data_IF_020674990942
#
_entry.id   IF_020674990942
#
_cell.length_a   1.000
_cell.length_b   1.000
_cell.length_c   1.000
_cell.angle_alpha   90.00
_cell.angle_beta   90.00
_cell.angle_gamma   90.00
#
_symmetry.space_group_name_H-M   'P 1'
#
loop_
_entity.id
_entity.type
_entity.pdbx_description
1 polymer ?
#
# COMPACT_ATOMS: atom_id res chain seq x y z
N UNK A 1 8.73 10.18 16.19
CA UNK A 1 7.32 10.71 16.35
C UNK A 1 6.97 9.36 15.97
N UNK A 2 6.67 8.48 16.49
CA UNK A 2 5.87 7.12 16.97
C UNK A 2 4.41 7.58 17.36
N UNK A 3 3.42 7.51 16.86
CA UNK A 3 1.97 7.58 17.32
C UNK A 3 1.51 8.88 16.31
N UNK A 4 1.59 7.85 15.27
CA UNK A 4 -0.40 8.73 14.63
C UNK A 4 -1.05 8.33 16.01
N UNK A 5 -1.67 9.14 16.33
CA UNK A 5 -2.31 9.27 17.41
C UNK A 5 -3.83 8.36 16.63
N UNK A 6 -3.67 6.99 16.98
CA UNK A 6 -5.00 6.26 16.85
C UNK A 6 -5.82 6.99 17.29
N UNK A 7 -7.14 7.51 16.68
CA UNK A 7 -8.21 7.93 17.32
C UNK A 7 -8.83 6.78 17.78
N UNK A 8 -8.07 6.32 18.80
CA UNK A 8 -8.81 5.07 19.68
C UNK A 8 -10.05 5.62 20.16
N UNK A 9 -11.06 5.66 19.36
CA UNK A 9 -12.34 6.07 19.48
C UNK A 9 -12.83 5.13 20.69
N UNK A 10 -12.37 3.64 20.80
CA UNK A 10 -12.20 2.83 22.14
C UNK A 10 -11.82 3.85 23.84
N UNK A 11 -10.93 4.16 23.50
CA UNK A 11 -9.80 5.07 24.53
C UNK A 11 -11.28 6.23 24.86
N UNK A 12 -11.53 6.69 23.61
CA UNK A 12 -13.15 8.01 23.97
C UNK A 12 -13.71 7.59 24.80
N UNK A 13 -14.31 6.28 24.19
CA UNK A 13 -15.59 5.46 24.65
C UNK A 13 -15.32 4.98 25.94
N UNK A 14 -14.03 4.95 26.18
CA UNK A 14 -13.66 4.09 28.27
C UNK A 14 -13.35 5.57 28.34
N UNK A 15 -13.31 6.41 28.46
CA UNK A 15 -13.25 7.80 29.23
C UNK A 15 -14.28 8.57 29.20
N UNK A 16 -15.78 8.31 28.13
CA UNK A 16 -16.87 8.59 28.15
C UNK A 16 -17.99 7.80 29.17
N UNK A 17 -17.39 6.27 29.24
CA UNK A 17 -17.64 5.33 29.98
C UNK A 17 -17.71 5.82 31.67
N UNK A 18 -16.64 6.39 31.74
CA UNK A 18 -16.05 6.48 33.34
C UNK A 18 -16.90 8.06 33.55
N UNK A 19 -17.50 8.79 33.03
CA UNK A 19 -17.97 10.01 32.67
C UNK A 19 -19.85 9.62 32.86
N UNK A 20 -19.88 8.36 32.96
CA UNK A 20 -21.65 7.74 33.33
C UNK A 20 -22.60 8.25 33.88
N UNK A 21 -22.06 8.53 35.02
CA UNK A 21 -22.32 9.47 36.33
C UNK A 21 -22.67 10.65 36.04
N UNK A 22 -22.29 11.70 35.11
CA UNK A 22 -22.99 13.31 34.38
C UNK A 22 -23.89 13.48 33.91
N UNK A 23 -24.31 14.02 33.85
CA UNK A 23 -25.43 14.80 33.06
C UNK A 23 -24.93 14.76 31.32
N UNK A 24 -26.41 14.39 30.72
CA UNK A 24 -26.13 13.83 29.54
C UNK A 24 -25.46 15.19 28.90
N UNK A 25 -25.65 16.68 29.13
CA UNK A 25 -25.37 17.87 28.42
C UNK A 25 -23.73 17.85 29.21
N UNK A 26 -23.32 17.57 29.99
CA UNK A 26 -22.01 17.25 30.47
C UNK A 26 -20.98 16.38 29.70
N UNK A 27 -21.54 15.31 29.46
CA UNK A 27 -20.74 13.98 28.32
C UNK A 27 -21.01 14.60 26.96
N UNK A 28 -21.84 15.04 26.43
CA UNK A 28 -21.58 15.79 25.19
C UNK A 28 -21.08 16.70 25.36
N UNK A 29 -20.33 18.02 26.08
CA UNK A 29 -20.05 19.29 25.33
C UNK A 29 -18.19 18.38 25.90
N UNK A 30 -18.60 17.66 26.42
CA UNK A 30 -16.82 16.98 26.72
C UNK A 30 -16.29 16.32 25.54
N UNK A 31 -17.63 15.37 24.93
CA UNK A 31 -16.83 14.78 23.74
C UNK A 31 -16.99 15.70 22.48
N UNK A 32 -17.83 16.86 22.64
CA UNK A 32 -17.33 18.25 21.49
C UNK A 32 -16.45 18.64 21.19
N UNK A 33 -15.79 18.90 22.83
CA UNK A 33 -14.49 19.70 23.19
C UNK A 33 -13.40 18.39 22.78
N UNK A 34 -13.38 17.36 22.77
CA UNK A 34 -12.45 16.42 22.62
C UNK A 34 -12.22 16.47 20.99
N UNK A 35 -13.33 16.02 20.58
CA UNK A 35 -13.04 15.94 18.89
C UNK A 35 -12.95 17.58 18.65
N UNK A 36 -13.39 18.50 18.68
CA UNK A 36 -12.77 19.92 18.19
C UNK A 36 -11.31 19.80 18.64
N UNK A 37 -11.16 19.67 19.86
CA UNK A 37 -8.94 19.74 20.19
C UNK A 37 -8.40 18.52 18.81
N UNK A 38 -9.14 17.06 18.39
CA UNK A 38 -8.55 16.37 17.77
C UNK A 38 -8.79 16.94 16.41
N UNK A 39 -9.39 17.81 15.74
CA UNK A 39 -9.45 18.27 14.24
C UNK A 39 -8.87 19.41 14.49
N UNK A 40 -7.93 20.35 15.46
CA UNK A 40 -7.48 21.68 15.58
C UNK A 40 -6.05 20.48 15.41
N UNK A 41 -5.77 19.63 16.40
CA UNK A 41 -4.28 19.16 16.01
C UNK A 41 -4.05 18.66 14.25
N UNK A 42 -5.49 18.03 13.57
CA UNK A 42 -4.75 17.63 11.91
C UNK A 42 -5.02 18.64 11.79
N UNK A 43 -5.64 19.88 11.55
CA UNK A 43 -5.74 20.87 10.78
C UNK A 43 -4.31 21.54 10.90
N UNK A 44 -3.42 21.45 12.37
CA UNK A 44 -2.37 22.61 12.13
C UNK A 44 -0.96 21.60 11.55
N UNK A 45 -1.72 20.20 12.12
CA UNK A 45 -0.23 19.15 11.55
C UNK A 45 -0.35 19.43 9.80
N UNK A 46 -1.53 19.05 8.97
CA UNK A 46 -1.98 19.09 8.02
C UNK A 46 -1.10 20.50 7.01
N UNK A 47 -1.91 21.62 8.08
CA UNK A 47 -1.38 22.95 7.43
C UNK A 47 0.49 23.19 7.27
N UNK A 48 0.86 22.44 8.68
CA UNK A 48 2.65 22.69 8.80
C UNK A 48 3.28 21.67 7.27
N UNK A 49 2.68 20.30 6.91
CA UNK A 49 3.30 19.78 5.85
C UNK A 49 2.33 20.45 4.35
N UNK A 50 1.44 20.83 4.23
CA UNK A 50 0.85 21.31 3.04
C UNK A 50 1.41 22.34 2.71
N UNK A 51 1.93 23.52 3.82
CA UNK A 51 2.59 24.69 3.33
C UNK A 51 3.78 24.79 3.21
N UNK A 52 4.31 23.83 2.94
CA UNK A 52 5.90 23.75 2.68
C UNK A 52 6.40 23.24 0.86
N UNK A 53 6.81 23.54 0.46
CA UNK A 53 7.41 23.27 -1.03
C UNK A 53 7.51 21.62 -0.75
N UNK A 54 7.62 21.46 -1.70
CA UNK A 54 7.79 19.93 -2.17
C UNK A 54 9.11 19.19 -1.61
N UNK A 55 10.51 19.60 -2.17
CA UNK A 55 11.39 19.37 -2.23
C UNK A 55 11.34 19.42 -0.42
N UNK A 56 11.45 20.00 0.51
CA UNK A 56 11.17 20.07 2.03
C UNK A 56 10.63 19.21 2.30
N UNK A 57 9.15 18.30 1.78
CA UNK A 57 8.74 17.28 1.89
C UNK A 57 9.90 15.82 2.16
N UNK A 58 9.94 16.03 0.90
CA UNK A 58 11.24 14.92 0.57
C UNK A 58 12.38 14.51 0.84
N UNK A 59 13.36 15.92 1.00
CA UNK A 59 15.36 15.98 0.34
C UNK A 59 15.65 14.91 1.42
N UNK A 60 15.16 15.30 3.04
CA UNK A 60 15.80 14.38 3.88
C UNK A 60 15.54 12.83 3.87
N UNK A 61 14.65 12.34 2.65
CA UNK A 61 14.16 10.86 2.71
C UNK A 61 14.46 10.32 1.15
N UNK A 62 15.26 10.87 0.50
CA UNK A 62 15.87 10.22 -0.43
C UNK A 62 16.68 9.37 -0.57
N UNK A 63 16.58 8.41 -1.49
CA UNK A 63 17.10 6.71 -1.62
C UNK A 63 17.85 7.32 -3.26
N UNK A 64 19.20 7.27 -3.19
CA UNK A 64 20.33 7.02 -4.05
C UNK A 64 19.67 5.99 -5.21
N UNK A 65 19.50 6.20 -6.87
CA UNK A 65 19.39 5.25 -7.31
C UNK A 65 20.90 5.48 -8.42
N UNK A 66 21.38 3.86 -8.62
CA UNK A 66 22.70 3.45 -8.54
C UNK A 66 22.46 3.05 -10.41
N UNK A 67 23.65 3.33 -11.00
CA UNK A 67 23.83 2.49 -12.60
C UNK A 67 22.36 2.18 -13.40
N UNK A 68 21.50 3.16 -13.14
CA UNK A 68 20.35 2.63 -13.59
C UNK A 68 19.22 1.75 -12.84
N UNK A 69 19.47 1.12 -11.55
CA UNK A 69 19.11 0.49 -10.94
C UNK A 69 18.07 1.10 -10.21
N UNK A 70 16.56 0.47 -9.82
CA UNK A 70 15.36 0.71 -9.09
C UNK A 70 15.81 0.93 -7.65
N UNK A 71 16.46 0.34 -7.14
CA UNK A 71 17.03 -0.18 -6.34
C UNK A 71 17.92 -0.96 -5.66
N UNK A 72 18.90 -0.82 -4.85
CA UNK A 72 19.84 -1.55 -4.79
C UNK A 72 20.09 -1.84 -3.06
N UNK A 73 19.74 -3.06 -2.56
CA UNK A 73 19.75 -3.20 -1.39
C UNK A 73 20.89 -4.05 -0.96
N UNK A 74 21.33 -5.03 -2.22
CA UNK A 74 22.91 -6.11 -2.32
C UNK A 74 23.90 -4.71 -2.21
N UNK A 75 24.37 -4.51 -1.04
CA UNK A 75 25.96 -4.40 -0.70
C UNK A 75 26.23 -6.12 -0.07
N UNK A 76 26.58 -6.35 -1.38
CA UNK A 76 27.22 -7.75 -0.83
C UNK A 76 28.10 -7.67 -0.39
N UNK A 77 28.31 -8.31 0.85
CA UNK A 77 29.71 -7.95 1.65
C UNK A 77 31.24 -8.39 0.76
N UNK A 78 32.27 -7.29 0.92
CA UNK A 78 33.56 -7.51 0.28
C UNK A 78 33.64 -8.69 1.39
N UNK A 79 33.58 -10.18 0.58
CA UNK A 79 34.74 -10.95 1.45
C UNK A 79 36.00 -10.53 1.04
N UNK A 80 37.11 -10.21 1.97
CA UNK A 80 38.58 -10.26 1.59
C UNK A 80 39.29 -11.22 1.27
N UNK A 81 39.38 -10.63 -0.26
CA UNK A 81 40.72 -11.65 -1.02
C UNK A 81 41.40 -10.66 -2.42
N UNK A 82 42.93 -10.63 -1.76
CA UNK A 82 43.87 -9.97 -2.62
C UNK A 82 43.26 -10.08 -3.90
N UNK A 83 43.23 -8.51 -4.39
CA UNK A 83 43.40 -8.48 -5.86
C UNK A 83 42.91 -7.04 -5.82
N UNK A 84 43.47 -6.04 -5.93
CA UNK A 84 42.83 -4.36 -5.97
C UNK A 84 42.65 -4.33 -7.71
N UNK A 85 41.27 -4.72 -7.44
CA UNK A 85 40.20 -4.80 -8.57
C UNK A 85 39.89 -3.16 -8.24
N UNK A 86 39.92 -2.23 -8.99
CA UNK A 86 39.17 -0.74 -9.21
C UNK A 86 37.95 -0.82 -8.96
N UNK A 87 38.04 -0.13 -7.44
CA UNK A 87 36.81 0.71 -7.25
C UNK A 87 35.71 0.91 -8.03
N UNK A 88 34.88 0.56 -8.54
CA UNK A 88 33.77 0.92 -9.12
C UNK A 88 33.19 1.82 -8.88
N UNK A 89 33.21 2.79 -9.02
CA UNK A 89 32.62 4.07 -8.55
C UNK A 89 31.14 4.00 -9.51
N UNK A 90 30.25 4.02 -8.41
CA UNK A 90 28.85 3.77 -8.97
C UNK A 90 28.43 5.23 -9.32
N UNK A 91 27.03 5.14 -10.62
CA UNK A 91 27.27 6.74 -11.04
C UNK A 91 25.69 6.92 -10.33
N UNK A 92 25.38 7.90 -10.06
CA UNK A 92 24.31 8.13 -9.09
C UNK A 92 23.30 8.50 -10.37
N UNK A 93 22.37 8.00 -10.97
CA UNK A 93 21.30 7.85 -12.30
C UNK A 93 20.01 8.71 -11.51
N UNK A 94 19.37 8.25 -10.49
CA UNK A 94 18.15 8.69 -10.11
C UNK A 94 18.07 9.19 -8.50
N UNK A 95 16.99 9.40 -8.01
CA UNK A 95 16.44 9.42 -6.53
C UNK A 95 14.81 8.57 -6.33
N UNK A 96 15.03 8.19 -5.56
CA UNK A 96 13.14 7.54 -5.27
C UNK A 96 12.96 7.96 -4.05
N UNK A 97 11.59 8.26 -3.14
CA UNK A 97 11.32 8.86 -2.18
C UNK A 97 10.46 7.40 -1.32
N UNK A 98 10.33 6.70 -0.38
CA UNK A 98 9.85 5.93 0.65
C UNK A 98 8.22 7.08 0.82
N UNK A 99 7.36 6.82 -0.05
CA UNK A 99 5.74 7.42 0.23
C UNK A 99 5.47 7.47 1.99
N UNK A 100 5.76 6.34 2.75
CA UNK A 100 5.22 6.39 3.28
C UNK A 100 6.33 7.39 4.87
N UNK A 101 7.29 7.89 4.23
CA UNK A 101 8.23 8.63 5.01
C UNK A 101 7.29 10.36 4.79
N UNK A 102 6.74 10.36 3.92
CA UNK A 102 6.20 11.66 3.47
C UNK A 102 4.59 11.71 4.01
N UNK A 103 4.76 12.36 4.73
CA UNK A 103 2.96 12.52 5.37
C UNK A 103 2.10 13.73 4.48
N UNK A 104 0.77 13.40 4.53
CA UNK A 104 0.26 14.11 3.43
C UNK A 104 0.46 14.44 2.25
N UNK A 105 1.24 13.36 1.57
CA UNK A 105 1.90 13.43 0.02
C UNK A 105 1.41 12.56 -0.53
N UNK A 106 0.44 12.69 -1.25
CA UNK A 106 -0.40 11.58 -2.24
C UNK A 106 0.25 11.57 -3.45
N UNK A 107 0.25 10.61 -4.25
CA UNK A 107 1.02 10.69 -5.66
C UNK A 107 -0.30 9.36 -6.54
N UNK A 108 -0.83 10.08 -7.58
CA UNK A 108 -1.73 9.59 -8.56
C UNK A 108 -0.67 8.93 -9.66
N UNK A 109 -0.24 7.96 -9.81
CA UNK A 109 0.51 7.49 -10.92
C UNK A 109 -0.83 6.41 -11.81
N UNK A 110 -0.61 7.07 -12.81
CA UNK A 110 -1.36 6.77 -14.24
C UNK A 110 -0.44 5.97 -15.20
N UNK A 111 -0.50 4.70 -15.09
CA UNK A 111 0.36 3.48 -16.03
C UNK A 111 -0.57 3.60 -17.42
N UNK A 112 -0.24 4.26 -18.18
CA UNK A 112 -0.85 4.05 -19.79
C UNK A 112 -0.05 2.98 -20.37
N UNK A 113 -1.39 1.97 -20.67
CA UNK A 113 -1.72 1.21 -21.12
C UNK A 113 -0.12 0.94 -22.29
N UNK A 114 1.04 0.02 -22.28
CA UNK A 114 1.85 -0.11 -22.78
C UNK A 114 1.65 -1.01 -24.61
N UNK A 115 0.38 -1.55 -24.61
CA UNK A 115 0.05 -2.08 -25.90
C UNK A 115 -0.19 -0.86 -26.61
N UNK A 116 -0.51 0.38 -26.76
CA UNK A 116 -0.80 1.50 -27.64
C UNK A 116 0.49 2.07 -28.11
N UNK A 117 0.42 2.37 -29.44
CA UNK A 117 1.18 2.95 -29.99
C UNK A 117 1.93 4.48 -29.47
N UNK A 118 3.09 5.13 -29.42
CA UNK A 118 3.47 5.76 -28.88
C UNK A 118 2.71 7.21 -29.48
N UNK A 119 2.15 7.38 -29.96
CA UNK A 119 1.11 8.46 -30.36
C UNK A 119 -0.48 8.43 -29.77
N UNK A 120 -0.89 7.59 -29.40
CA UNK A 120 -1.95 6.97 -28.95
C UNK A 120 -1.60 7.15 -27.40
N UNK A 121 -0.58 6.63 -26.74
CA UNK A 121 -0.08 7.03 -25.34
C UNK A 121 0.39 8.40 -25.40
N UNK A 122 0.58 9.20 -26.46
CA UNK A 122 0.75 10.74 -25.97
C UNK A 122 -0.70 11.38 -26.01
N UNK A 123 -1.97 10.67 -26.84
CA UNK A 123 -2.61 11.28 -26.53
C UNK A 123 -3.79 11.24 -25.27
N UNK A 124 -3.49 9.54 -24.81
CA UNK A 124 -4.26 9.47 -23.59
C UNK A 124 -3.16 10.70 -22.77
N UNK A 125 -2.08 11.04 -22.39
CA UNK A 125 -1.44 11.67 -21.81
C UNK A 125 -1.76 13.43 -21.71
N UNK A 126 -2.31 13.56 -22.93
CA UNK A 126 -2.48 14.96 -23.47
C UNK A 126 -3.80 15.31 -22.58
N UNK A 127 -4.67 14.54 -23.23
CA UNK A 127 -6.09 14.23 -22.84
C UNK A 127 -6.50 14.82 -20.82
N UNK A 128 -5.00 13.81 -20.14
CA UNK A 128 -5.36 13.97 -18.85
C UNK A 128 -4.75 15.47 -18.12
N UNK A 129 -3.57 15.59 -19.34
CA UNK A 129 -2.96 17.05 -19.14
C UNK A 129 -3.63 18.26 -19.25
N UNK A 130 -4.53 18.10 -20.22
CA UNK A 130 -5.58 19.03 -20.63
C UNK A 130 -6.86 19.32 -19.63
N UNK A 131 -7.47 18.39 -19.28
CA UNK A 131 -8.28 18.35 -17.91
C UNK A 131 -7.49 19.01 -16.82
N UNK A 132 -6.11 18.69 -16.48
CA UNK A 132 -5.47 19.52 -15.32
C UNK A 132 -5.32 20.92 -15.49
N UNK A 133 -4.63 21.58 -16.72
CA UNK A 133 -4.25 22.72 -17.49
C UNK A 133 -5.36 23.42 -16.80
N UNK A 134 -6.38 23.04 -17.91
CA UNK A 134 -7.79 23.73 -17.69
C UNK A 134 -8.87 24.65 -16.25
N UNK A 135 -8.41 23.21 -15.39
CA UNK A 135 -9.01 23.65 -14.30
C UNK A 135 -8.05 23.72 -13.07
N UNK A 136 -6.83 24.45 -13.55
CA UNK A 136 -5.74 25.47 -13.19
C UNK A 136 -5.33 24.90 -11.39
N UNK A 137 -5.45 23.03 -11.35
CA UNK A 137 -4.84 22.72 -10.39
C UNK A 137 -3.64 22.98 -10.01
N UNK A 138 -3.06 23.54 -8.99
CA UNK A 138 -1.83 23.47 -8.58
C UNK A 138 -1.64 22.08 -7.82
N UNK A 139 -0.64 21.49 -8.93
CA UNK A 139 -0.45 20.27 -8.49
C UNK A 139 0.80 19.95 -9.38
N UNK A 140 2.04 19.31 -8.67
CA UNK A 140 3.18 18.85 -9.62
C UNK A 140 2.66 17.47 -10.04
N UNK A 141 3.41 18.00 -11.32
CA UNK A 141 3.55 16.89 -12.54
C UNK A 141 4.83 15.76 -12.85
N UNK A 142 4.60 14.28 -13.27
CA UNK A 142 6.14 14.10 -13.60
C UNK A 142 5.19 13.06 -14.74
N UNK A 143 6.27 13.31 -16.03
CA UNK A 143 5.91 12.05 -16.84
C UNK A 143 7.48 10.68 -16.62
N UNK A 144 6.72 9.74 -16.17
CA UNK A 144 7.08 8.37 -15.98
C UNK A 144 8.19 8.14 -17.07
N UNK A 145 8.94 7.41 -16.43
CA UNK A 145 9.84 6.67 -17.16
C UNK A 145 9.28 5.66 -18.21
N UNK A 146 8.29 5.61 -18.60
CA UNK A 146 7.45 4.35 -19.11
C UNK A 146 6.40 5.16 -19.91
N UNK A 147 6.63 6.13 -19.52
CA UNK A 147 5.64 7.02 -20.37
C UNK A 147 4.15 7.18 -20.07
N UNK A 148 4.23 7.04 -18.97
CA UNK A 148 2.96 7.31 -17.54
C UNK A 148 2.95 9.21 -17.15
N UNK A 149 1.90 9.11 -16.14
CA UNK A 149 2.14 10.29 -15.62
C UNK A 149 2.19 10.53 -13.92
N UNK A 150 2.55 10.71 -12.89
CA UNK A 150 2.74 10.97 -11.55
C UNK A 150 2.08 12.23 -11.51
N UNK A 151 0.93 12.23 -10.83
CA UNK A 151 0.63 13.81 -10.51
C UNK A 151 0.76 13.55 -8.95
N UNK A 152 1.56 14.65 -8.48
CA UNK A 152 1.99 14.45 -6.67
C UNK A 152 0.64 15.67 -6.17
N UNK A 153 0.04 16.15 -5.28
CA UNK A 153 -0.95 16.16 -4.81
C UNK A 153 -1.01 16.08 -2.83
N UNK A 154 -1.84 16.88 -2.27
CA UNK A 154 -2.51 17.02 -1.07
C UNK A 154 -3.08 15.49 -0.63
N UNK A 155 -2.79 14.70 0.10
CA UNK A 155 -3.82 14.09 0.82
C UNK A 155 -5.11 14.82 1.51
N UNK A 156 -6.13 14.21 1.31
CA UNK A 156 -7.09 15.20 1.83
C UNK A 156 -7.37 14.63 3.33
N UNK A 157 -6.83 14.73 4.10
CA UNK A 157 -7.56 14.77 5.77
C UNK A 157 -8.52 14.05 6.23
N UNK A 158 -10.08 14.18 5.18
CA UNK A 158 -11.09 13.50 5.76
C UNK A 158 -11.32 12.63 4.76
N UNK A 159 -10.54 12.19 4.14
CA UNK A 159 -10.33 10.26 3.26
C UNK A 159 -9.56 9.78 4.20
N UNK A 160 -10.47 8.49 4.90
CA UNK A 160 -9.64 7.47 5.48
C UNK A 160 -9.03 6.64 4.11
N UNK A 161 -8.23 6.59 3.90
CA UNK A 161 -7.54 5.57 2.96
C UNK A 161 -7.37 4.49 3.54
N UNK A 162 -7.40 3.27 2.59
CA UNK A 162 -7.42 1.80 3.31
C UNK A 162 -6.13 1.50 3.69
N UNK A 163 -5.06 1.54 2.65
CA UNK A 163 -3.66 1.27 3.00
C UNK A 163 -3.13 2.56 1.75
N UNK A 164 -1.44 2.60 2.20
CA UNK A 164 -0.89 2.73 1.86
C UNK A 164 -0.34 2.96 0.13
N UNK A 165 -0.68 2.17 -0.56
CA UNK A 165 -0.69 1.35 -2.13
C UNK A 165 -2.41 1.12 -2.26
N UNK A 166 -2.85 1.39 -3.25
CA UNK A 166 -4.18 1.41 -3.92
C UNK A 166 -3.52 1.27 -4.99
N UNK A 167 -3.37 -0.20 -5.72
CA UNK A 167 -3.36 -0.46 -6.93
C UNK A 167 -4.46 -0.68 -7.58
N UNK A 168 -4.47 -0.55 -8.94
CA UNK A 168 -5.27 -0.75 -10.15
C UNK A 168 -6.86 -0.77 -9.58
N UNK A 169 -7.38 -0.24 -9.34
CA UNK A 169 -8.31 0.26 -8.40
C UNK A 169 -9.30 0.58 -9.43
N UNK A 170 -8.72 1.61 -10.37
CA UNK A 170 -9.21 2.20 -11.23
C UNK A 170 -8.46 1.75 -13.29
N UNK A 171 -9.28 0.63 -13.39
CA UNK A 171 -8.73 -0.31 -14.67
C UNK A 171 -9.36 0.39 -15.62
N UNK A 172 -9.15 1.01 -17.12
CA UNK A 172 -9.74 1.46 -18.29
C UNK A 172 -8.57 0.34 -19.26
N UNK A 173 -9.26 1.02 -20.55
CA UNK A 173 -8.61 -0.07 -21.43
C UNK A 173 -7.31 0.67 -22.07
N UNK A 174 -7.41 1.48 -21.32
CA UNK A 174 -6.26 3.26 -21.85
C UNK A 174 -5.12 3.22 -20.82
N UNK A 175 -5.62 2.83 -19.52
CA UNK A 175 -4.51 3.35 -18.05
C UNK A 175 -4.86 2.58 -17.47
N UNK A 176 -4.37 2.06 -16.38
CA UNK A 176 -4.55 2.28 -15.03
C UNK A 176 -4.21 3.09 -14.10
N UNK A 177 -4.51 3.02 -12.84
CA UNK A 177 -4.67 4.12 -11.78
C UNK A 177 -4.11 3.22 -10.96
N UNK A 178 -2.75 3.48 -10.47
CA UNK A 178 -2.59 3.62 -8.55
C UNK A 178 -2.05 4.99 -7.95
N UNK A 179 -2.38 4.89 -6.49
CA UNK A 179 -2.28 5.20 -5.39
C UNK A 179 -1.15 5.34 -4.80
N UNK A 180 -0.36 6.44 -4.65
CA UNK A 180 0.70 5.97 -3.00
C UNK A 180 0.57 7.34 -2.28
N UNK A 181 0.12 6.85 -0.71
CA UNK A 181 -0.19 7.46 0.42
C UNK A 181 0.67 7.56 1.17
N UNK A 182 0.89 8.09 2.35
CA UNK A 182 1.34 8.03 3.52
C UNK A 182 0.42 7.32 4.64
N UNK A 183 0.02 6.75 4.99
CA UNK A 183 -1.49 6.26 5.96
C UNK A 183 -0.70 5.45 6.79
N UNK A 184 0.03 4.87 6.68
CA UNK A 184 0.97 4.38 7.93
C UNK A 184 1.74 3.99 7.62
N UNK A 185 3.45 4.83 8.64
CA UNK A 185 4.66 5.03 8.65
C UNK A 185 5.77 3.03 8.37
N UNK A 186 4.38 2.45 9.01
CA UNK A 186 4.91 0.94 9.79
C UNK A 186 4.29 0.25 8.03
N UNK A 187 3.74 0.31 7.38
CA UNK A 187 3.20 -0.54 6.18
C UNK A 187 4.68 -0.50 4.99
N UNK A 188 3.99 -1.47 4.10
CA UNK A 188 5.18 -1.86 3.33
C UNK A 188 6.06 -0.64 2.49
N UNK A 189 7.17 -0.62 2.23
CA UNK A 189 7.89 0.29 1.58
C UNK A 189 7.43 0.57 0.44
N UNK A 190 6.94 1.59 -0.31
CA UNK A 190 6.79 2.01 -1.98
C UNK A 190 7.34 3.40 -1.90
N UNK A 191 8.45 2.60 -2.83
CA UNK A 191 9.68 3.51 -3.29
C UNK A 191 9.33 4.29 -4.69
N UNK A 192 8.74 5.19 -5.00
CA UNK A 192 8.31 6.54 -6.09
C UNK A 192 9.77 6.90 -6.65
N UNK A 193 10.06 6.57 -7.74
CA UNK A 193 11.16 7.33 -8.29
C UNK A 193 10.62 9.00 -8.98
N UNK A 194 11.66 9.74 -8.24
CA UNK A 194 11.27 11.20 -8.18
C UNK A 194 11.80 11.97 -10.35
N UNK A 195 11.48 13.11 -10.43
CA UNK A 195 12.19 13.61 -11.84
C UNK A 195 13.69 13.34 -11.56
N UNK A 196 14.01 13.73 -12.95
CA UNK A 196 15.42 14.21 -13.21
C UNK A 196 16.37 12.49 -13.08
N UNK A 197 15.43 11.59 -12.78
CA UNK A 197 15.83 10.06 -12.30
C UNK A 197 16.20 9.48 -13.83
N UNK A 198 16.97 8.68 -14.11
CA UNK A 198 17.72 7.32 -15.16
C UNK A 198 17.15 6.14 -14.82
N UNK A 199 16.54 5.35 -15.55
CA UNK A 199 16.15 4.19 -15.15
C UNK A 199 16.33 3.05 -16.44
N UNK A 200 16.77 2.24 -16.40
CA UNK A 200 16.78 0.85 -17.54
C UNK A 200 16.11 -0.27 -16.93
N UNK A 201 15.51 -0.80 -17.90
CA UNK A 201 14.69 -2.07 -17.44
C UNK A 201 15.73 -3.19 -17.59
N UNK A 202 15.91 -3.81 -16.66
CA UNK A 202 16.93 -5.05 -16.24
C UNK A 202 15.89 -6.19 -16.58
N UNK A 203 16.14 -7.69 -17.11
CA UNK A 203 15.77 -8.94 -16.60
C UNK A 203 17.30 -9.74 -16.51
N UNK A 204 16.52 -11.03 -15.77
CA UNK A 204 17.46 -12.22 -15.17
C UNK A 204 17.84 -12.53 -16.34
N UNK A 205 18.88 -13.17 -16.71
CA UNK A 205 19.06 -14.15 -17.55
C UNK A 205 19.46 -15.10 -16.82
N UNK A 206 18.60 -16.40 -17.29
CA UNK A 206 18.35 -17.85 -15.44
C UNK A 206 19.48 -18.56 -16.26
N UNK A 207 20.27 -18.62 -17.39
CA UNK A 207 21.32 -18.95 -17.91
C UNK A 207 22.61 -18.72 -17.13
N UNK A 208 23.00 -17.04 -17.62
CA UNK A 208 24.20 -16.95 -16.84
C UNK A 208 24.07 -16.37 -15.24
N UNK A 209 22.79 -16.80 -14.51
CA UNK A 209 22.17 -16.04 -13.56
C UNK A 209 22.90 -14.98 -13.21
N UNK A 210 22.74 -13.74 -14.04
CA UNK A 210 22.97 -12.06 -14.20
C UNK A 210 21.82 -11.30 -14.90
N UNK A 211 21.67 -10.07 -14.01
CA UNK A 211 21.22 -8.83 -14.64
C UNK A 211 21.57 -8.76 -15.90
N UNK A 212 20.52 -8.39 -16.77
CA UNK A 212 20.96 -7.38 -18.01
C UNK A 212 20.20 -6.95 -18.79
N UNK A 213 20.68 -5.43 -19.21
CA UNK A 213 19.19 -4.55 -19.61
C UNK A 213 18.59 -5.06 -20.49
N UNK A 214 17.18 -5.21 -20.78
CA UNK A 214 16.43 -5.35 -21.51
C UNK A 214 17.02 -4.79 -22.85
N UNK A 215 16.82 -3.40 -23.28
CA UNK A 215 17.42 -3.22 -24.40
C UNK A 215 18.80 -2.13 -23.51
N UNK A 216 20.13 -2.39 -24.34
CA UNK A 216 21.42 -1.86 -24.08
C UNK A 216 21.52 -0.61 -23.84
N UNK A 217 20.88 0.29 -24.96
CA UNK A 217 20.68 1.62 -25.81
C UNK A 217 19.56 2.30 -25.15
N UNK A 218 18.35 1.83 -24.35
CA UNK A 218 17.23 2.28 -23.83
C UNK A 218 17.20 3.01 -22.36
N UNK A 219 17.29 4.37 -22.01
CA UNK A 219 17.53 4.72 -21.14
C UNK A 219 15.80 5.60 -20.93
N UNK A 220 15.25 5.22 -19.99
CA UNK A 220 13.97 6.04 -19.63
C UNK A 220 14.09 7.07 -18.68
N UNK A 221 13.12 8.32 -18.76
CA UNK A 221 13.23 9.53 -17.75
C UNK A 221 12.10 9.96 -17.28
N UNK A 222 12.05 10.21 -15.83
CA UNK A 222 11.16 10.48 -14.87
C UNK A 222 11.39 12.34 -15.44
N UNK A 223 10.46 12.72 -15.92
CA UNK A 223 10.81 13.99 -16.98
C UNK A 223 9.62 15.43 -15.64
N UNK A 224 10.06 16.42 -15.33
CA UNK A 224 8.79 17.05 -15.12
C UNK A 224 8.18 18.12 -15.90
N UNK A 225 6.64 17.59 -15.92
CA UNK A 225 5.84 18.49 -16.75
C UNK A 225 5.59 19.67 -16.34
N UNK A 226 4.72 20.51 -16.96
CA UNK A 226 3.68 21.59 -17.30
C UNK A 226 4.32 22.85 -17.76
N UNK A 227 4.03 23.77 -18.18
CA UNK A 227 4.28 25.04 -18.66
C UNK A 227 3.86 26.32 -17.67
N UNK A 228 4.26 26.31 -16.67
CA UNK A 228 4.57 27.91 -15.58
C UNK A 228 5.67 28.40 -14.37
N UNK A 229 5.80 29.70 -14.11
CA UNK A 229 6.65 30.46 -13.38
C UNK A 229 7.69 30.04 -11.62
N UNK A 230 6.81 28.41 -11.71
CA UNK A 230 6.92 27.59 -10.24
C UNK A 230 7.67 26.70 -10.44
N UNK A 231 8.63 26.12 -10.38
CA UNK A 231 9.53 24.80 -10.53
C UNK A 231 9.20 23.88 -9.41
N UNK A 232 8.68 22.64 -10.02
CA UNK A 232 8.47 21.47 -8.98
C UNK A 232 8.44 21.36 -8.16
N UNK A 233 10.06 21.51 -7.60
CA UNK A 233 10.68 21.44 -5.83
C UNK A 233 10.07 23.02 -5.29
N UNK A 234 9.79 23.84 -5.99
CA UNK A 234 9.13 25.35 -5.10
C UNK A 234 7.61 24.81 -4.86
N UNK A 235 6.91 23.70 -6.01
CA UNK A 235 5.67 24.48 -5.35
C UNK A 235 4.85 23.53 -4.12
N UNK A 236 4.08 23.90 -3.13
CA UNK A 236 3.49 24.27 -2.27
C UNK A 236 2.13 24.54 -1.85
N UNK A 237 1.56 23.88 -1.19
CA UNK A 237 -0.27 24.49 -0.97
C UNK A 237 -0.64 23.49 -2.39
N UNK A 238 -0.70 21.88 -2.12
CA UNK A 238 -1.08 21.15 -3.86
C UNK A 238 -2.34 21.39 -3.47
N UNK A 239 -3.13 21.23 -4.49
CA UNK A 239 -4.60 20.61 -4.22
C UNK A 239 -4.69 19.35 -3.67
N UNK A 240 -5.94 19.34 -3.14
CA UNK A 240 -6.19 17.97 -2.51
C UNK A 240 -6.06 16.65 -3.58
N UNK A 241 -6.29 15.77 -3.04
CA UNK A 241 -6.49 14.30 -4.22
C UNK A 241 -7.65 14.00 -4.46
N UNK A 242 -8.85 14.57 -3.92
CA UNK A 242 -10.31 14.44 -4.06
C UNK A 242 -10.57 15.77 -5.01
N UNK A 243 -9.80 16.99 -5.02
CA UNK A 243 -9.87 17.68 -6.32
C UNK A 243 -9.55 17.02 -7.79
N UNK A 244 -7.97 16.44 -7.83
CA UNK A 244 -7.68 15.81 -8.52
C UNK A 244 -8.49 14.62 -9.57
N UNK A 245 -9.36 14.13 -8.44
CA UNK A 245 -10.15 12.77 -8.66
C UNK A 245 -10.96 13.37 -9.57
N UNK A 246 -11.73 13.98 -8.92
CA UNK A 246 -12.88 15.27 -9.56
C UNK A 246 -12.84 15.71 -11.00
N UNK A 247 -11.64 16.13 -11.32
CA UNK A 247 -11.23 16.87 -12.50
C UNK A 247 -10.99 15.63 -13.31
N UNK A 248 -10.23 14.65 -13.28
CA UNK A 248 -10.30 13.49 -13.74
C UNK A 248 -11.43 12.94 -14.27
N UNK A 249 -12.46 13.03 -13.20
CA UNK A 249 -13.76 11.81 -13.57
C UNK A 249 -13.72 10.64 -12.45
N UNK A 250 -12.80 10.38 -12.07
CA UNK A 250 -12.03 9.30 -11.27
C UNK A 250 -13.07 9.92 -9.99
N UNK A 251 -14.28 8.32 -9.51
CA UNK A 251 -14.36 8.28 -8.41
C UNK A 251 -13.53 7.68 -7.02
N UNK A 252 -13.41 9.06 -6.02
CA UNK A 252 -13.17 9.00 -4.62
C UNK A 252 -13.47 7.94 -4.03
N UNK A 253 -14.54 7.21 -4.10
CA UNK A 253 -14.81 6.12 -3.42
C UNK A 253 -14.47 4.98 -3.36
N UNK A 254 -13.55 4.93 -5.17
CA UNK A 254 -12.77 3.60 -5.04
C UNK A 254 -11.64 3.14 -4.46
N UNK A 255 -11.41 4.52 -3.74
CA UNK A 255 -9.69 4.79 -2.64
C UNK A 255 -10.05 5.23 -1.09
N UNK A 256 -11.36 5.41 -0.68
CA UNK A 256 -11.96 4.92 0.81
C UNK A 256 -11.74 4.24 1.34
N UNK A 257 -11.25 4.05 2.55
CA UNK A 257 -11.96 2.89 3.48
C UNK A 257 -13.34 2.67 3.51
N UNK A 258 -14.02 1.64 2.55
CA UNK A 258 -15.23 1.12 3.09
C UNK A 258 -14.82 -0.03 4.27
N UNK A 259 -15.50 0.34 5.11
CA UNK A 259 -15.91 -1.05 5.71
C UNK A 259 -16.50 -1.62 5.49
N UNK A 260 -15.97 -2.62 4.91
CA UNK A 260 -16.99 -4.00 4.19
C UNK A 260 -18.22 -3.91 4.86
N UNK A 261 -19.48 -4.06 4.38
CA UNK A 261 -20.54 -3.68 4.63
C UNK A 261 -21.25 -4.70 5.19
N UNK A 262 -21.52 -4.67 6.20
CA UNK A 262 -22.60 -5.55 6.89
C UNK A 262 -23.54 -6.32 6.45
N UNK A 263 -23.29 -6.27 5.39
CA UNK A 263 -24.72 -6.94 4.32
C UNK A 263 -23.37 -8.42 4.25
N UNK A 264 -22.49 -8.51 4.04
CA UNK A 264 -21.51 -9.65 4.22
C UNK A 264 -21.77 -10.60 5.66
N UNK A 265 -21.74 -9.70 6.24
CA UNK A 265 -22.08 -10.29 8.16
C UNK A 265 -23.81 -10.67 8.36
N UNK A 266 -24.68 -10.20 7.55
CA UNK A 266 -26.09 -10.14 7.14
C UNK A 266 -26.16 -12.13 6.88
N UNK A 267 -25.42 -12.18 5.54
CA UNK A 267 -25.22 -13.53 5.42
C UNK A 267 -24.34 -14.20 6.33
N UNK A 268 -23.69 -13.53 7.07
CA UNK A 268 -23.50 -15.07 8.02
C UNK A 268 -24.18 -15.19 9.62
N UNK A 269 -24.94 -14.51 9.53
CA UNK A 269 -25.91 -14.25 11.32
C UNK A 269 -27.14 -15.30 10.92
N UNK A 270 -27.27 -16.00 9.87
CA UNK A 270 -28.21 -17.18 10.15
C UNK A 270 -27.78 -18.45 9.80
N UNK A 271 -26.18 -18.88 9.69
CA UNK A 271 -25.46 -19.93 9.61
C UNK A 271 -25.10 -20.31 11.17
N UNK A 272 -25.41 -20.65 12.32
CA UNK A 272 -25.13 -20.93 13.26
C UNK A 272 -24.45 -22.57 12.90
N UNK A 273 -23.18 -22.52 12.83
CA UNK A 273 -22.25 -23.67 12.14
C UNK A 273 -22.33 -24.41 13.39
N UNK A 274 -22.67 -25.63 13.65
CA UNK A 274 -22.38 -26.36 14.73
C UNK A 274 -21.02 -27.09 14.39
N UNK A 275 -20.85 -27.89 15.29
CA UNK A 275 -19.36 -28.51 15.31
C UNK A 275 -19.21 -29.32 14.59
N UNK A 276 -20.66 -30.44 14.21
CA UNK A 276 -20.38 -31.37 12.92
C UNK A 276 -20.14 -30.99 11.85
N UNK A 277 -20.72 -29.57 11.37
CA UNK A 277 -20.62 -29.13 10.18
C UNK A 277 -19.06 -28.60 10.05
N UNK A 278 -18.38 -28.42 11.24
CA UNK A 278 -16.62 -27.85 11.18
C UNK A 278 -16.15 -29.39 11.29
N UNK A 279 -16.30 -30.16 11.79
CA UNK A 279 -15.77 -31.72 11.69
C UNK A 279 -15.61 -31.69 10.30
N UNK A 280 -17.20 -31.70 9.65
CA UNK A 280 -16.92 -32.09 8.21
C UNK A 280 -16.33 -31.50 7.35
N UNK A 281 -15.91 -30.06 7.32
CA UNK A 281 -14.86 -29.09 6.76
C UNK A 281 -13.98 -29.78 6.79
N UNK A 282 -12.82 -29.80 8.38
CA UNK A 282 -11.63 -30.31 8.46
C UNK A 282 -11.47 -31.26 7.86
N UNK A 283 -12.22 -32.81 7.66
CA UNK A 283 -11.68 -33.57 7.21
C UNK A 283 -11.99 -33.61 5.95
N UNK A 284 -12.83 -32.95 5.37
CA UNK A 284 -12.52 -32.86 4.09
C UNK A 284 -11.16 -32.38 3.66
N UNK A 285 -10.42 -31.60 4.12
CA UNK A 285 -9.17 -30.52 3.44
C UNK A 285 -8.13 -31.96 3.03
N UNK A 286 -8.48 -33.05 3.19
CA UNK A 286 -7.23 -34.02 2.65
C UNK A 286 -7.11 -33.78 1.09
N UNK A 287 -8.02 -33.27 0.30
CA UNK A 287 -7.88 -33.45 -1.14
C UNK A 287 -7.14 -32.17 -2.04
N UNK A 288 -6.65 -31.05 -0.69
CA UNK A 288 -6.28 -29.88 -0.97
C UNK A 288 -4.93 -29.90 -1.05
N UNK A 289 -4.21 -28.97 -1.58
CA UNK A 289 -2.48 -28.92 -2.07
C UNK A 289 -2.70 -27.11 -1.36
N UNK A 290 -1.69 -27.37 -0.21
CA UNK A 290 -1.65 -25.96 0.56
C UNK A 290 -0.05 -25.62 0.14
N UNK A 291 0.03 -24.28 -0.08
CA UNK A 291 1.09 -23.29 -0.30
C UNK A 291 1.15 -22.45 0.86
N UNK A 292 2.91 -22.27 1.12
CA UNK A 292 3.11 -21.00 1.98
C UNK A 292 2.78 -19.26 1.96
N UNK A 293 2.69 -19.36 0.43
CA UNK A 293 2.11 -17.84 -0.01
C UNK A 293 1.31 -18.07 -1.20
N UNK A 294 0.42 -17.31 -1.56
CA UNK A 294 -0.61 -17.19 -2.63
C UNK A 294 -0.45 -17.93 -3.68
N UNK A 295 -1.39 -18.48 -3.94
CA UNK A 295 -1.27 -19.01 -5.31
C UNK A 295 -3.06 -19.27 -6.28
N UNK A 296 -2.76 -19.14 -7.58
CA UNK A 296 -3.72 -18.52 -8.11
C UNK A 296 -4.63 -19.51 -8.71
N UNK A 297 -5.23 -20.62 -8.45
CA UNK A 297 -5.99 -21.77 -8.97
C UNK A 297 -6.98 -22.17 -7.52
N UNK A 298 -8.41 -22.87 -7.60
CA UNK A 298 -9.09 -23.18 -6.88
C UNK A 298 -9.18 -24.66 -5.91
N UNK A 299 -8.00 -24.99 -6.71
CA UNK A 299 -7.59 -26.19 -5.97
C UNK A 299 -6.42 -26.16 -4.74
N UNK A 300 -5.60 -25.10 -4.52
CA UNK A 300 -5.29 -24.48 -3.52
C UNK A 300 -5.17 -23.28 -2.51
N UNK A 301 -4.50 -23.65 -1.50
CA UNK A 301 -4.63 -22.72 -0.67
C UNK A 301 -4.01 -22.88 0.46
N UNK A 302 -3.58 -21.48 1.14
CA UNK A 302 -2.79 -21.44 1.98
C UNK A 302 -2.91 -21.06 3.28
N UNK A 303 -1.61 -21.93 4.31
CA UNK A 303 -1.41 -21.98 5.75
C UNK A 303 -2.49 -20.88 6.52
N UNK A 304 -2.24 -19.11 5.92
CA UNK A 304 -2.64 -17.81 6.07
C UNK A 304 -4.18 -18.33 6.42
N UNK A 305 -5.00 -18.48 5.31
CA UNK A 305 -6.12 -18.37 5.21
C UNK A 305 -6.98 -19.62 5.91
N UNK A 306 -6.38 -20.99 5.84
CA UNK A 306 -6.81 -21.84 6.31
C UNK A 306 -6.91 -21.77 8.36
N UNK A 307 -5.42 -21.00 8.80
CA UNK A 307 -5.14 -20.96 10.25
C UNK A 307 -6.44 -19.83 10.64
N UNK A 308 -6.77 -18.95 9.57
CA UNK A 308 -7.16 -18.12 10.14
C UNK A 308 -8.72 -18.85 10.38
N UNK A 309 -8.77 -19.39 9.61
CA UNK A 309 -10.65 -20.02 9.26
C UNK A 309 -10.65 -21.00 10.20
N UNK A 310 -9.84 -22.41 10.85
CA UNK A 310 -9.77 -22.82 11.83
C UNK A 310 -9.92 -21.51 13.10
N UNK A 311 -9.14 -20.76 13.11
CA UNK A 311 -9.27 -20.16 14.24
C UNK A 311 -10.40 -19.19 15.21
N UNK A 312 -11.61 -19.09 13.82
CA UNK A 312 -13.17 -18.41 13.56
C UNK A 312 -13.96 -19.20 14.31
N UNK A 313 -13.45 -20.15 14.00
CA UNK A 313 -13.93 -21.42 14.34
C UNK A 313 -14.37 -21.93 16.22
N UNK A 314 -13.55 -21.04 16.91
CA UNK A 314 -13.42 -20.76 18.47
C UNK A 314 -14.62 -20.46 18.84
N UNK A 315 -15.46 -19.58 17.91
CA UNK A 315 -17.07 -18.77 18.26
C UNK A 315 -18.11 -19.69 18.60
N UNK A 316 -18.01 -21.45 17.79
CA UNK A 316 -18.68 -22.36 17.72
C UNK A 316 -18.65 -22.95 19.86
N UNK A 317 -20.15 -22.84 19.43
CA UNK A 317 -20.67 -23.09 20.75
C UNK A 317 -19.75 -24.90 21.68
N UNK A 318 -19.56 -25.01 20.96
CA UNK A 318 -19.25 -26.41 21.67
C UNK A 318 -17.62 -27.02 20.90
N UNK A 319 -16.87 -25.94 20.68
CA UNK A 319 -15.60 -25.52 19.89
C UNK A 319 -14.69 -25.25 21.28
N UNK A 320 -13.75 -26.25 21.40
CA UNK A 320 -13.11 -25.78 22.51
C UNK A 320 -11.31 -25.96 22.11
N UNK A 321 -10.80 -24.99 22.90
CA UNK A 321 -9.53 -25.25 22.98
C UNK A 321 -8.67 -26.67 22.12
N UNK A 322 -8.81 -27.80 22.67
CA UNK A 322 -8.30 -29.06 22.37
C UNK A 322 -8.85 -29.05 20.61
N UNK A 323 -10.18 -29.05 20.67
CA UNK A 323 -10.81 -28.97 18.75
C UNK A 323 -9.84 -28.78 18.35
N UNK A 324 -9.52 -27.37 18.11
CA UNK A 324 -8.47 -26.23 17.26
C UNK A 324 -7.44 -26.63 17.32
N UNK A 325 -6.66 -27.59 18.26
CA UNK A 325 -5.24 -28.41 18.61
C UNK A 325 -5.13 -29.28 17.42
N UNK A 326 -6.82 -30.47 17.57
CA UNK A 326 -6.75 -31.69 16.23
C UNK A 326 -7.21 -31.46 15.62
N UNK A 327 -7.71 -30.20 14.96
CA UNK A 327 -7.41 -29.71 13.67
C UNK A 327 -6.48 -28.75 13.31
N UNK A 328 -5.41 -28.33 13.84
CA UNK A 328 -3.97 -28.55 13.40
C UNK A 328 -3.03 -29.30 12.88
N UNK A 329 -3.21 -30.22 13.87
CA UNK A 329 -2.61 -31.50 13.71
C UNK A 329 -3.33 -32.20 12.38
N UNK A 330 -4.40 -32.32 12.56
CA UNK A 330 -5.03 -32.89 10.92
C UNK A 330 -4.66 -32.29 9.78
N UNK A 331 -4.76 -30.67 9.68
CA UNK A 331 -3.67 -29.97 8.71
C UNK A 331 -2.22 -30.49 8.15
N UNK A 332 -1.31 -30.36 9.54
CA UNK A 332 -0.11 -30.81 9.40
C UNK A 332 0.08 -32.29 8.52
N UNK A 333 -1.14 -33.05 9.21
CA UNK A 333 -0.87 -34.56 8.43
C UNK A 333 -1.30 -34.46 6.95
N UNK A 334 -2.02 -33.25 6.12
CA UNK A 334 -2.61 -33.55 4.77
C UNK A 334 -1.07 -34.17 4.08
N UNK A 335 -1.44 -34.98 2.76
CA UNK A 335 -0.07 -35.60 2.30
C UNK A 335 0.32 -34.46 1.65
N UNK A 336 -0.29 -33.78 0.66
CA UNK A 336 0.13 -32.36 -0.22
C UNK A 336 0.59 -31.08 0.51
N UNK A 337 0.65 -30.89 1.56
CA UNK A 337 1.75 -30.23 2.35
C UNK A 337 2.93 -29.42 1.72
N UNK A 338 3.05 -28.54 1.00
CA UNK A 338 4.49 -28.57 -0.25
C UNK A 338 5.39 -28.26 1.51
N UNK A 339 6.81 -28.75 0.90
CA UNK A 339 8.01 -28.62 1.60
C UNK A 339 8.07 -26.99 2.84
N UNK A 340 8.39 -26.18 1.93
CA UNK A 340 8.09 -24.82 2.47
C UNK A 340 6.97 -24.32 3.33
N UNK A 341 5.53 -24.95 3.09
CA UNK A 341 4.48 -24.59 4.36
C UNK A 341 5.11 -25.64 5.74
N UNK A 342 5.32 -26.53 4.90
CA UNK A 342 5.63 -27.89 6.34
C UNK A 342 6.78 -27.14 7.41
N UNK A 343 7.90 -26.43 6.87
CA UNK A 343 8.82 -25.56 7.75
C UNK A 343 8.63 -24.45 8.55
N UNK A 344 7.20 -23.60 7.38
CA UNK A 344 6.53 -22.85 8.06
C UNK A 344 5.44 -22.96 9.18
N UNK A 345 5.02 -24.26 9.40
CA UNK A 345 3.48 -24.77 9.70
C UNK A 345 3.08 -24.27 11.31
N UNK A 346 4.48 -24.62 12.20
CA UNK A 346 4.33 -23.59 13.49
C UNK A 346 4.70 -22.52 13.99
N UNK A 347 5.27 -22.17 13.24
CA UNK A 347 5.57 -20.28 13.20
C UNK A 347 4.09 -19.63 12.64
N UNK A 348 3.37 -20.32 11.37
CA UNK A 348 2.72 -19.48 11.15
C UNK A 348 1.08 -19.96 12.48
N UNK A 349 1.75 -20.70 12.66
CA UNK A 349 0.32 -21.29 13.74
C UNK A 349 0.14 -20.15 14.83
N UNK A 350 1.50 -20.23 15.69
CA UNK A 350 1.78 -19.60 16.80
C UNK A 350 1.09 -17.97 16.46
N UNK A 351 1.78 -17.49 14.91
CA UNK A 351 1.69 -16.19 15.10
C UNK A 351 0.02 -15.53 15.00
N UNK A 352 -0.60 -16.90 14.39
CA UNK A 352 -2.00 -16.38 14.15
C UNK A 352 -3.05 -17.13 15.43
N UNK A 353 -2.61 -17.95 16.44
CA UNK A 353 -3.13 -18.10 17.38
C UNK A 353 -3.21 -16.96 18.71
N UNK A 354 -2.27 -16.03 18.63
CA UNK A 354 -1.89 -14.78 19.33
C UNK A 354 -3.35 -13.70 18.79
N UNK A 355 -3.12 -13.69 17.56
CA UNK A 355 -4.18 -12.76 16.77
C UNK A 355 -5.66 -12.90 16.82
N UNK A 356 -5.98 -14.01 17.49
CA UNK A 356 -7.44 -14.37 17.41
C UNK A 356 -8.33 -14.61 18.56
#
# INVERSE_FOLDING_TARGET
MADRLNFDYNKILEEVESHNNDSVEVCNIYISSRFLGYLLVLTEDNYYYTSKEIISRISEKLKQLYDFKKLNDEITPLEDDEQEKPVKTRKITGQAINIADCPYLAIVDIDINKKLSEEERNLVRNELLEKIYQSELNVALVKTGHGGLHIYCNMDPLILFARNSIVKKITTEKYDVDIFACVDYNESKRCIVLPDSRIKDFEYNTITKKQQPKQPNQVFKYEKLGNAKIKFDKKKDLNLISQVFQVLGFDIELIKYHEQSEQDDKASQDVNMTKQQADILINSLNNLIIHNYAAKSEKKTTLFKLFSSVNVMKAIADVDLQWINEAYNKISQIQDLIIKARSNFDRTRIRLAERS
#
